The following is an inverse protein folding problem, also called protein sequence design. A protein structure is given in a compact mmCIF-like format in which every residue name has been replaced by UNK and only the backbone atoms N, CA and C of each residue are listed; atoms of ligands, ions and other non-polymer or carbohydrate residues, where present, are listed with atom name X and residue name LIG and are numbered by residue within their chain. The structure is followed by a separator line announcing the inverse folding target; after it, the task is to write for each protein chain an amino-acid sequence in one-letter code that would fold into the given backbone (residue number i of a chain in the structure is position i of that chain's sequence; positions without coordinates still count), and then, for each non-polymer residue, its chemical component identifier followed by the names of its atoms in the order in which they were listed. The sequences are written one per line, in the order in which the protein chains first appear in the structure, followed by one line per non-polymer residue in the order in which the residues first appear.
data_IF_149467721487
#
_entry.id   IF_149467721487
#
_cell.length_a   1.000
_cell.length_b   1.000
_cell.length_c   1.000
_cell.angle_alpha   90.00
_cell.angle_beta   90.00
_cell.angle_gamma   90.00
#
_symmetry.space_group_name_H-M   'P 1'
#
loop_
_entity.id
_entity.type
_entity.pdbx_description
1 polymer ?
#
# COMPACT_ATOMS: atom_id res chain seq x y z
N UNK A 1 4.83 -16.43 15.67
CA UNK A 1 4.56 -16.72 13.81
C UNK A 1 6.23 -16.58 13.59
N UNK A 2 6.61 -17.93 12.60
CA UNK A 2 7.70 -17.85 11.97
C UNK A 2 7.86 -17.72 11.23
N UNK A 3 9.07 -16.77 10.84
CA UNK A 3 9.11 -16.64 9.37
C UNK A 3 9.94 -17.64 8.39
N UNK A 4 9.43 -18.48 7.69
CA UNK A 4 10.14 -19.84 7.41
C UNK A 4 11.38 -19.33 7.18
N UNK A 5 11.19 -18.75 5.44
CA UNK A 5 12.55 -17.78 4.85
C UNK A 5 13.47 -16.88 5.78
N UNK A 6 13.20 -16.69 7.38
CA UNK A 6 14.27 -15.96 7.60
C UNK A 6 14.78 -17.27 8.81
N UNK A 7 14.42 -18.11 9.16
CA UNK A 7 14.89 -19.78 10.09
C UNK A 7 15.53 -20.63 8.95
N UNK A 8 15.18 -20.66 7.60
CA UNK A 8 15.60 -21.32 6.74
C UNK A 8 17.45 -20.46 6.57
N UNK A 9 17.63 -18.72 6.55
CA UNK A 9 18.50 -18.00 6.08
C UNK A 9 19.76 -18.51 7.04
N UNK A 10 19.20 -18.72 8.38
CA UNK A 10 19.50 -18.59 9.84
C UNK A 10 20.55 -20.15 9.80
N UNK A 11 19.84 -21.20 9.55
CA UNK A 11 19.94 -22.12 9.49
C UNK A 11 21.39 -22.68 8.28
N UNK A 12 21.26 -21.88 6.92
CA UNK A 12 22.12 -22.24 5.47
C UNK A 12 23.29 -21.62 5.85
N UNK A 13 23.08 -19.94 7.06
CA UNK A 13 24.31 -19.34 7.32
C UNK A 13 24.67 -18.15 6.42
N UNK A 14 23.15 -17.79 5.59
CA UNK A 14 22.97 -16.89 4.50
C UNK A 14 22.00 -15.73 5.02
N UNK A 15 22.54 -14.31 4.56
CA UNK A 15 21.83 -13.15 4.52
C UNK A 15 20.32 -13.13 3.66
N UNK A 16 19.47 -12.72 5.31
CA UNK A 16 18.33 -12.83 4.34
C UNK A 16 17.88 -11.23 3.95
N UNK A 17 17.76 -10.75 2.97
CA UNK A 17 17.55 -9.09 2.57
C UNK A 17 15.47 -9.13 2.37
N UNK A 18 15.20 -8.57 3.30
CA UNK A 18 13.79 -8.11 2.86
C UNK A 18 13.41 -6.90 2.19
N UNK A 19 12.76 -7.35 0.69
CA UNK A 19 11.82 -6.22 0.40
C UNK A 19 10.69 -5.64 0.84
N UNK A 20 10.12 -4.24 1.10
CA UNK A 20 9.24 -4.09 1.74
C UNK A 20 8.71 -3.06 1.03
N UNK A 21 7.53 -3.45 0.08
CA UNK A 21 7.07 -3.48 -0.97
C UNK A 21 5.97 -1.79 -0.92
N UNK A 22 5.95 -1.48 0.30
CA UNK A 22 4.79 0.12 0.83
C UNK A 22 6.04 1.16 0.97
N UNK A 23 5.30 2.21 0.85
CA UNK A 23 6.56 3.44 1.19
C UNK A 23 6.96 3.47 3.14
N UNK A 24 7.78 4.78 2.88
CA UNK A 24 8.40 4.81 4.05
C UNK A 24 7.93 5.22 4.94
N UNK A 25 6.80 6.20 4.84
CA UNK A 25 5.68 6.45 5.53
C UNK A 25 4.75 4.88 6.18
N UNK A 26 4.72 4.00 5.82
CA UNK A 26 4.00 3.23 6.02
C UNK A 26 5.10 2.28 6.90
N UNK A 27 6.11 2.06 6.53
CA UNK A 27 7.38 1.71 7.50
C UNK A 27 7.11 2.07 8.93
N UNK A 28 7.67 3.36 8.99
CA UNK A 28 8.17 4.06 9.67
C UNK A 28 6.63 4.12 10.91
N UNK A 29 5.29 4.15 10.46
CA UNK A 29 4.44 3.78 11.19
C UNK A 29 4.19 2.39 11.85
N UNK A 30 4.25 1.70 10.88
CA UNK A 30 4.07 0.11 11.61
C UNK A 30 5.45 -0.30 12.53
N UNK A 31 6.62 0.33 12.38
CA UNK A 31 7.59 0.73 13.78
C UNK A 31 6.98 1.37 15.04
N UNK A 32 6.98 2.41 15.01
CA UNK A 32 6.04 3.20 15.65
C UNK A 32 5.38 2.28 17.28
N UNK A 33 4.31 1.33 16.06
CA UNK A 33 3.06 0.94 16.48
C UNK A 33 3.61 -0.25 16.78
N UNK A 34 4.71 -0.94 16.44
CA UNK A 34 4.65 -2.19 17.01
C UNK A 34 6.00 -1.87 18.35
N UNK A 35 6.55 -0.78 18.61
CA UNK A 35 7.55 -0.42 19.90
C UNK A 35 5.99 -0.34 20.75
N UNK A 36 6.57 -0.88 22.14
CA UNK A 36 6.03 -0.96 23.16
C UNK A 36 6.58 0.03 24.36
N UNK A 37 7.39 0.17 24.15
CA UNK A 37 8.33 1.32 25.08
C UNK A 37 8.11 2.97 24.59
N UNK A 38 8.01 4.08 25.21
CA UNK A 38 8.41 4.66 24.91
C UNK A 38 9.75 5.67 24.68
N UNK A 39 9.91 5.99 23.13
CA UNK A 39 11.50 6.44 22.58
C UNK A 39 11.51 8.16 22.70
N UNK A 40 12.69 8.72 23.37
CA UNK A 40 13.27 10.06 22.99
C UNK A 40 13.77 10.37 21.98
N UNK A 41 13.58 10.65 20.33
CA UNK A 41 14.57 11.24 19.47
C UNK A 41 15.36 12.17 20.44
N UNK A 42 16.53 12.50 19.94
CA UNK A 42 17.43 13.01 20.40
C UNK A 42 17.29 14.61 20.03
N UNK A 43 16.44 14.51 19.12
CA UNK A 43 16.37 16.09 18.04
C UNK A 43 15.51 16.64 18.60
N UNK A 44 14.85 16.44 19.42
CA UNK A 44 14.14 17.22 20.64
C UNK A 44 12.70 17.61 19.55
N UNK A 45 11.89 17.08 18.87
CA UNK A 45 10.97 17.02 17.97
C UNK A 45 9.73 16.10 18.70
N UNK A 46 9.19 16.27 19.68
CA UNK A 46 7.65 15.89 20.11
C UNK A 46 8.34 14.68 21.02
N UNK A 47 7.70 14.41 22.38
CA UNK A 47 8.24 13.33 23.03
C UNK A 47 6.77 12.13 22.80
N UNK A 48 6.97 11.52 22.13
CA UNK A 48 6.72 9.75 22.19
C UNK A 48 5.02 9.71 23.08
N UNK A 49 5.32 10.23 24.30
CA UNK A 49 4.57 10.20 25.48
C UNK A 49 3.04 10.46 25.40
N UNK A 50 2.90 11.30 23.69
CA UNK A 50 1.26 11.65 23.83
C UNK A 50 0.49 10.39 22.65
N UNK A 51 1.33 9.20 21.94
CA UNK A 51 0.27 8.24 21.03
C UNK A 51 0.13 7.23 21.60
N UNK A 52 -0.92 7.41 22.06
CA UNK A 52 -1.49 5.64 22.79
C UNK A 52 -1.53 4.65 21.93
N UNK A 53 -0.22 3.60 21.80
CA UNK A 53 -0.80 2.35 20.56
C UNK A 53 -2.09 2.04 20.80
N UNK A 54 -2.75 1.43 22.12
CA UNK A 54 -3.60 0.90 22.45
C UNK A 54 -4.90 1.67 21.19
N UNK A 55 -4.70 3.44 21.43
CA UNK A 55 -6.06 3.85 20.42
C UNK A 55 -5.56 3.83 19.09
N UNK A 56 -4.27 3.45 18.88
CA UNK A 56 -3.52 3.70 17.04
C UNK A 56 -4.30 2.12 16.22
N UNK A 57 -4.22 0.82 17.46
CA UNK A 57 -4.69 -0.68 17.34
C UNK A 57 -6.65 -0.48 17.32
N UNK A 58 -7.28 0.51 18.34
CA UNK A 58 -8.33 0.29 18.60
C UNK A 58 -9.36 0.99 17.02
N UNK A 59 -8.20 2.02 17.02
CA UNK A 59 -8.65 3.07 15.06
C UNK A 59 -8.50 1.86 14.24
N UNK A 60 -7.71 1.30 13.87
CA UNK A 60 -7.45 0.17 12.90
C UNK A 60 -7.97 -0.95 12.79
N UNK A 61 -8.69 -1.59 13.66
CA UNK A 61 -9.56 -2.43 14.11
C UNK A 61 -10.84 -2.15 14.19
N UNK A 62 -11.25 -1.36 14.74
CA UNK A 62 -12.56 -0.94 15.06
C UNK A 62 -13.29 -0.15 14.02
N UNK A 63 -14.69 0.32 13.43
CA UNK A 63 -15.27 1.73 12.52
C UNK A 63 -15.06 2.65 13.31
N UNK A 64 -15.06 3.02 14.73
CA UNK A 64 -15.46 4.38 15.44
C UNK A 64 -14.28 5.17 15.26
N UNK A 65 -14.55 6.48 15.52
CA UNK A 65 -13.59 7.16 16.02
C UNK A 65 -12.74 7.99 15.00
N UNK A 66 -13.21 7.66 13.62
CA UNK A 66 -12.95 8.03 12.45
C UNK A 66 -11.92 9.41 12.30
N UNK A 67 -13.35 10.45 13.07
CA UNK A 67 -12.73 11.94 12.42
C UNK A 67 -11.75 12.46 14.02
N UNK A 68 -11.36 11.35 14.60
CA UNK A 68 -10.03 11.71 15.99
C UNK A 68 -9.08 12.08 15.64
N UNK A 69 -8.26 12.71 16.17
CA UNK A 69 -6.78 12.94 15.82
C UNK A 69 -5.59 11.56 16.54
N UNK A 70 -5.39 10.52 15.67
CA UNK A 70 -4.51 9.56 16.53
C UNK A 70 -3.28 9.50 16.81
N UNK A 71 -2.74 10.60 15.76
CA UNK A 71 -1.42 10.87 15.73
C UNK A 71 -0.91 12.50 15.10
N UNK A 72 -0.93 13.39 16.70
CA UNK A 72 -0.29 14.58 16.30
C UNK A 72 1.59 14.57 16.57
N UNK A 73 1.87 14.04 15.16
CA UNK A 73 3.29 14.06 15.23
C UNK A 73 4.35 12.99 15.32
N UNK A 74 3.91 11.92 14.93
CA UNK A 74 4.92 10.72 14.80
C UNK A 74 6.31 11.79 13.90
N UNK A 75 7.56 11.52 14.52
CA UNK A 75 8.44 12.40 13.69
C UNK A 75 9.02 11.48 12.56
N UNK A 76 9.16 12.86 11.94
CA UNK A 76 8.79 11.71 10.21
C UNK A 76 7.67 11.51 9.07
N UNK A 77 6.66 11.78 9.60
CA UNK A 77 4.86 11.45 9.46
C UNK A 77 4.34 12.59 9.63
N UNK A 78 3.56 13.16 8.66
CA UNK A 78 2.03 13.84 8.46
C UNK A 78 1.21 13.47 9.92
N UNK A 79 0.66 14.67 9.81
CA UNK A 79 -0.44 14.62 10.93
C UNK A 79 -1.57 13.74 10.28
N UNK A 80 -1.98 12.53 11.27
CA UNK A 80 -2.67 11.48 10.39
C UNK A 80 -4.12 11.38 11.67
N UNK A 81 -5.64 11.29 10.68
CA UNK A 81 -6.37 11.52 11.07
C UNK A 81 -7.17 9.93 11.32
N UNK A 82 -8.14 9.58 12.19
CA UNK A 82 -8.48 8.33 11.69
C UNK A 82 -8.71 7.17 10.78
N UNK A 83 -9.54 8.62 10.01
CA UNK A 83 -9.83 7.80 8.80
C UNK A 83 -8.56 7.54 7.47
N UNK A 84 -7.28 8.04 8.17
CA UNK A 84 -6.34 7.50 7.34
C UNK A 84 -5.15 6.61 7.48
N UNK A 85 -5.75 5.88 8.61
CA UNK A 85 -5.08 4.57 8.76
C UNK A 85 -5.33 3.80 8.14
N UNK A 86 -4.61 2.68 7.83
CA UNK A 86 -5.24 1.65 6.93
C UNK A 86 -6.23 0.69 7.77
N UNK A 87 -7.14 0.27 7.32
CA UNK A 87 -8.46 -0.32 7.63
C UNK A 87 -8.23 -2.20 7.02
N UNK A 88 -7.80 -2.88 8.11
CA UNK A 88 -7.73 -4.06 7.81
C UNK A 88 -8.82 -4.85 8.50
N UNK A 89 -10.11 -4.48 7.27
CA UNK A 89 -10.90 -5.53 7.74
C UNK A 89 -11.04 -6.69 7.07
N UNK A 90 -10.13 -7.15 6.32
CA UNK A 90 -10.09 -8.75 5.53
C UNK A 90 -9.29 -9.25 6.34
N UNK A 91 -9.67 -9.75 7.31
CA UNK A 91 -8.92 -10.78 7.89
C UNK A 91 -8.97 -12.10 7.41
N UNK A 92 -7.11 -12.50 7.54
CA UNK A 92 -7.01 -13.77 6.55
C UNK A 92 -7.84 -15.05 7.28
N UNK A 93 -7.92 -14.84 8.49
CA UNK A 93 -8.99 -15.61 9.61
C UNK A 93 -9.51 -15.05 10.94
N UNK A 94 -10.70 -15.73 10.81
CA UNK A 94 -11.47 -15.13 12.20
C UNK A 94 -10.81 -14.76 13.76
N UNK A 95 -9.15 -15.67 13.60
CA UNK A 95 -8.03 -15.76 14.46
C UNK A 95 -7.22 -14.83 14.30
N UNK A 96 -6.79 -14.04 13.66
CA UNK A 96 -5.57 -13.25 13.29
C UNK A 96 -5.68 -12.08 12.16
N UNK A 97 -5.84 -10.78 12.62
CA UNK A 97 -5.71 -9.52 12.09
C UNK A 97 -4.54 -9.48 10.81
N UNK A 98 -4.65 -9.20 9.82
CA UNK A 98 -3.88 -8.71 8.76
C UNK A 98 -2.99 -7.90 9.15
N UNK A 99 -3.00 -7.06 10.64
CA UNK A 99 -2.22 -6.14 11.14
C UNK A 99 -1.34 -6.47 12.44
N UNK A 100 -2.07 -7.70 12.85
CA UNK A 100 -0.87 -8.09 13.84
C UNK A 100 -0.27 -8.92 13.00
N UNK A 101 -0.65 -9.51 11.94
CA UNK A 101 0.57 -10.62 11.02
C UNK A 101 1.95 -9.40 10.71
N UNK A 102 1.14 -8.16 10.25
CA UNK A 102 2.12 -7.41 10.11
C UNK A 102 2.90 -6.33 10.84
N UNK A 103 2.83 -6.64 12.32
CA UNK A 103 3.48 -6.00 13.53
C UNK A 103 4.27 -6.98 13.66
N UNK A 104 3.87 -8.79 13.93
CA UNK A 104 5.19 -9.60 14.06
C UNK A 104 6.31 -9.92 12.76
N UNK A 105 5.81 -9.46 11.92
CA UNK A 105 6.77 -9.24 10.34
C UNK A 105 7.21 -8.51 10.87
N UNK A 106 7.05 -6.96 11.22
CA UNK A 106 7.83 -5.93 11.36
C UNK A 106 9.05 -6.36 12.50
N UNK A 107 9.08 -6.52 13.72
CA UNK A 107 9.61 -7.43 14.62
C UNK A 107 10.26 -8.36 14.17
N UNK A 108 10.06 -9.41 13.77
CA UNK A 108 10.92 -10.28 13.19
C UNK A 108 11.86 -9.68 12.25
N UNK A 109 11.65 -8.68 11.18
CA UNK A 109 12.45 -8.38 9.87
C UNK A 109 13.35 -7.30 10.77
N UNK A 110 12.71 -6.76 11.80
CA UNK A 110 13.70 -5.53 12.29
C UNK A 110 15.00 -6.35 13.18
N UNK A 111 14.65 -7.03 13.50
CA UNK A 111 16.13 -7.91 14.78
C UNK A 111 16.61 -8.85 14.15
N UNK A 112 16.20 -9.58 12.96
CA UNK A 112 16.68 -10.45 12.39
C UNK A 112 16.66 -10.61 10.89
N UNK A 113 16.37 -10.07 9.99
CA UNK A 113 16.88 -9.15 8.37
C UNK A 113 18.40 -8.83 8.45
N UNK A 114 19.50 -9.47 7.48
CA UNK A 114 20.54 -8.48 7.20
C UNK A 114 20.16 -6.81 6.40
N UNK A 115 19.39 -6.66 6.02
CA UNK A 115 18.67 -5.23 5.52
C UNK A 115 17.11 -5.58 5.11
N UNK A 116 16.80 -4.36 5.31
CA UNK A 116 15.40 -4.10 4.38
C UNK A 116 15.56 -3.20 3.07
N UNK A 117 15.16 -2.99 2.19
CA UNK A 117 15.13 -2.63 0.89
C UNK A 117 13.72 -1.73 0.47
N UNK A 118 13.72 -0.53 0.42
CA UNK A 118 12.53 -0.12 0.29
C UNK A 118 12.61 0.50 -1.16
N UNK A 119 11.00 0.30 -2.05
CA UNK A 119 10.75 0.91 -3.03
C UNK A 119 10.54 2.56 -3.20
N UNK A 120 11.14 3.11 -2.73
CA UNK A 120 11.51 4.74 -2.05
C UNK A 120 12.48 5.24 -2.70
N UNK A 121 12.97 6.96 -2.58
CA UNK A 121 14.28 7.16 -2.28
C UNK A 121 13.93 8.77 -1.87
N UNK A 122 15.14 9.15 -1.06
CA UNK A 122 15.55 9.81 -0.27
C UNK A 122 14.08 11.68 -0.60
N UNK A 123 14.34 11.65 -1.88
CA UNK A 123 14.18 12.64 -2.11
C UNK A 123 12.31 13.17 -2.44
N UNK A 124 11.57 11.77 -2.22
CA UNK A 124 10.26 11.71 -2.16
C UNK A 124 9.77 11.63 -0.70
N UNK A 125 10.70 11.03 0.33
CA UNK A 125 9.87 11.16 1.74
C UNK A 125 11.45 11.33 2.23
N UNK A 126 11.73 12.51 2.45
CA UNK A 126 12.89 12.32 3.44
C UNK A 126 13.03 12.90 4.73
N UNK A 127 12.62 13.06 5.12
CA UNK A 127 12.30 12.94 6.82
C UNK A 127 12.15 11.70 7.07
N UNK A 128 11.56 10.74 6.56
CA UNK A 128 10.60 9.76 7.01
C UNK A 128 12.18 8.65 6.28
N UNK A 129 12.74 8.45 5.00
CA UNK A 129 13.90 7.70 5.47
C UNK A 129 15.31 7.71 6.23
N UNK A 130 15.30 9.00 6.36
CA UNK A 130 16.13 9.93 7.36
C UNK A 130 16.50 8.71 8.53
N UNK A 131 14.72 9.27 9.14
CA UNK A 131 14.54 8.65 10.68
C UNK A 131 14.67 7.01 10.42
N UNK A 132 14.44 6.36 9.49
CA UNK A 132 13.98 5.28 9.11
C UNK A 132 15.62 4.30 9.63
N UNK A 133 16.58 4.85 8.61
CA UNK A 133 17.75 4.95 9.15
C UNK A 133 18.84 4.89 10.21
N UNK A 134 18.02 5.84 11.38
CA UNK A 134 18.46 6.15 13.15
C UNK A 134 16.86 4.82 13.57
N UNK A 135 16.38 4.71 13.25
CA UNK A 135 15.53 3.98 14.30
C UNK A 135 15.68 2.23 13.99
N UNK A 136 15.55 1.94 12.77
CA UNK A 136 15.44 0.55 12.88
C UNK A 136 16.90 0.36 13.33
N UNK A 137 17.10 -1.61 13.38
CA UNK A 137 17.85 -2.13 14.31
C UNK A 137 18.91 -2.66 13.92
N UNK A 138 18.04 -2.68 11.90
CA UNK A 138 19.10 -3.30 10.40
C UNK A 138 19.11 -2.05 9.54
N UNK A 139 19.98 -2.14 8.80
CA UNK A 139 20.42 -0.99 7.50
C UNK A 139 18.56 -1.06 6.80
N UNK A 140 17.99 -0.01 6.35
CA UNK A 140 17.28 0.49 5.74
C UNK A 140 17.98 1.15 4.47
N UNK A 141 17.85 0.96 2.87
CA UNK A 141 18.19 0.80 2.18
C UNK A 141 16.82 1.63 0.87
N UNK A 142 17.08 3.12 0.39
CA UNK A 142 16.20 3.55 -0.26
C UNK A 142 16.54 3.45 -1.54
N UNK A 143 16.20 2.46 -2.51
CA UNK A 143 16.48 2.04 -3.68
C UNK A 143 16.17 2.94 -5.16
N UNK A 144 15.18 3.20 -4.70
CA UNK A 144 14.26 4.47 -6.12
C UNK A 144 13.22 3.33 -6.58
N UNK A 145 12.67 3.65 -7.40
CA UNK A 145 11.43 2.93 -8.26
C UNK A 145 12.07 1.89 -9.21
N UNK A 146 11.19 0.92 -8.79
CA UNK A 146 12.07 -0.21 -9.44
C UNK A 146 11.28 -0.22 -10.97
N UNK A 147 10.28 0.59 -11.10
CA UNK A 147 9.79 0.72 -12.64
C UNK A 147 10.61 0.15 -13.76
N UNK A 148 11.92 1.03 -13.67
CA UNK A 148 12.89 0.76 -14.62
C UNK A 148 13.72 -0.63 -14.90
N UNK A 149 13.90 -1.28 -13.54
CA UNK A 149 14.23 -3.05 -13.85
C UNK A 149 13.18 -4.24 -14.46
N UNK A 150 12.06 -2.94 -14.38
CA UNK A 150 10.64 -3.60 -15.71
C UNK A 150 10.94 -3.67 -16.75
N UNK A 151 11.77 -2.92 -17.45
CA UNK A 151 12.01 -2.16 -19.04
C UNK A 151 12.87 -3.60 -19.79
N UNK A 152 13.52 -4.53 -19.18
CA UNK A 152 13.94 -5.48 -19.00
C UNK A 152 13.09 -6.48 -19.96
N UNK A 153 13.93 -6.99 -21.31
CA UNK A 153 13.09 -8.34 -21.65
C UNK A 153 12.13 -9.86 -21.17
N UNK A 154 13.03 -9.31 -19.35
CA UNK A 154 11.81 -10.48 -18.83
C UNK A 154 10.60 -9.52 -18.52
N UNK A 155 9.36 -9.85 -18.89
CA UNK A 155 7.89 -9.67 -18.33
C UNK A 155 8.11 -10.46 -17.01
N UNK A 156 7.92 -9.36 -16.02
CA UNK A 156 7.15 -10.17 -14.74
C UNK A 156 5.68 -10.66 -14.82
N UNK A 157 5.08 -10.72 -15.84
CA UNK A 157 4.13 -10.90 -15.80
C UNK A 157 3.67 -12.17 -16.17
N UNK A 158 2.64 -12.90 -15.59
CA UNK A 158 2.98 -14.15 -16.22
C UNK A 158 1.51 -14.16 -17.02
N UNK A 159 0.97 -13.24 -17.50
CA UNK A 159 0.09 -13.25 -17.98
C UNK A 159 0.80 -12.32 -19.61
N UNK A 160 0.65 -13.40 -20.66
CA UNK A 160 0.65 -12.47 -22.38
C UNK A 160 0.20 -10.55 -22.18
N UNK A 161 1.19 -10.18 -22.59
CA UNK A 161 0.83 -8.64 -22.21
C UNK A 161 -0.52 -8.12 -23.67
N UNK A 162 -0.92 -7.57 -23.63
CA UNK A 162 -1.96 -7.07 -24.87
C UNK A 162 -2.04 -5.45 -24.57
N UNK A 163 -1.39 -5.43 -26.01
CA UNK A 163 -0.60 -4.22 -26.60
C UNK A 163 -2.22 -3.36 -26.84
N UNK A 164 -2.92 -3.82 -27.22
CA UNK A 164 -3.98 -3.43 -27.88
C UNK A 164 -4.44 -1.73 -27.44
N UNK A 165 -4.42 -1.72 -25.88
CA UNK A 165 -4.24 -0.44 -25.07
C UNK A 165 -3.25 0.77 -25.41
N UNK A 166 -2.20 0.14 -26.02
CA UNK A 166 -1.26 1.00 -26.16
C UNK A 166 -1.23 1.21 -27.63
N UNK A 167 -1.66 0.57 -28.35
CA UNK A 167 -2.12 1.14 -29.78
C UNK A 167 -3.17 1.75 -30.01
N UNK A 168 -4.53 1.87 -28.87
CA UNK A 168 -5.31 3.22 -28.70
C UNK A 168 -4.35 4.16 -28.00
N UNK A 169 -3.85 4.17 -27.64
CA UNK A 169 -2.98 5.20 -26.20
C UNK A 169 -2.02 6.03 -27.51
N UNK A 170 -1.39 5.56 -28.21
CA UNK A 170 -0.90 6.08 -29.44
C UNK A 170 -1.41 7.04 -30.19
N UNK A 171 -2.62 7.06 -30.49
CA UNK A 171 -3.66 7.97 -31.18
C UNK A 171 -4.60 8.58 -30.43
N UNK A 172 -4.01 8.85 -29.30
CA UNK A 172 -4.78 10.16 -28.20
C UNK A 172 -3.56 11.10 -28.53
N UNK A 173 -3.92 12.39 -28.50
CA UNK A 173 -3.16 13.71 -28.04
C UNK A 173 -2.52 13.21 -26.42
N UNK A 174 -1.29 13.87 -26.57
CA UNK A 174 -0.46 13.93 -25.71
C UNK A 174 -0.88 14.28 -24.23
N UNK A 175 -1.17 13.94 -23.17
CA UNK A 175 -1.45 14.10 -21.84
C UNK A 175 -3.09 14.53 -21.97
N UNK A 176 -3.93 13.39 -22.73
CA UNK A 176 -5.41 14.01 -22.66
C UNK A 176 -6.24 12.58 -22.56
N UNK A 177 -5.75 11.87 -21.95
CA UNK A 177 -6.32 10.47 -21.40
C UNK A 177 -6.08 10.27 -20.10
N UNK A 178 -7.26 10.34 -19.25
CA UNK A 178 -7.36 9.46 -17.56
C UNK A 178 -7.23 8.25 -17.86
N UNK A 179 -5.89 7.75 -16.82
CA UNK A 179 -6.11 6.05 -16.93
C UNK A 179 -6.72 5.75 -15.25
N UNK A 180 -7.60 4.84 -15.48
CA UNK A 180 -8.23 5.04 -14.31
C UNK A 180 -8.09 3.23 -13.86
N UNK A 181 -7.21 2.95 -12.46
CA UNK A 181 -7.07 1.56 -11.67
C UNK A 181 -7.04 1.58 -10.66
N UNK A 182 -7.77 0.40 -9.58
CA UNK A 182 -8.18 0.38 -8.51
C UNK A 182 -7.21 -0.34 -8.02
N UNK A 183 -6.27 -1.10 -9.04
CA UNK A 183 -5.29 -2.16 -8.57
C UNK A 183 -5.97 -3.81 -8.36
N UNK A 184 -4.95 -4.68 -7.34
CA UNK A 184 -5.52 -6.18 -7.85
C UNK A 184 -6.04 -6.24 -6.79
N UNK A 185 -6.58 -5.30 -5.40
CA UNK A 185 -7.16 -5.87 -4.24
C UNK A 185 -8.74 -5.34 -3.75
N UNK A 186 -8.61 -4.45 -4.57
CA UNK A 186 -9.68 -3.39 -4.22
C UNK A 186 -11.20 -3.76 -4.82
N UNK A 187 -12.50 -3.90 -3.25
CA UNK A 187 -13.72 -4.07 -3.90
C UNK A 187 -14.69 -2.68 -4.26
N UNK A 188 -15.04 -2.35 -5.14
CA UNK A 188 -15.87 -1.15 -5.09
C UNK A 188 -17.89 -2.33 -4.86
N UNK A 189 -18.40 -1.70 -4.68
CA UNK A 189 -19.62 -1.64 -4.18
C UNK A 189 -20.63 -1.28 -5.35
N UNK A 190 -21.49 -1.30 -5.59
CA UNK A 190 -22.27 -1.38 -7.04
C UNK A 190 -22.72 0.39 -6.82
N UNK A 191 -23.35 0.90 -5.53
CA UNK A 191 -23.65 2.24 -6.43
C UNK A 191 -22.09 2.99 -6.25
N UNK A 192 -20.59 2.75 -5.37
CA UNK A 192 -19.48 3.78 -5.91
C UNK A 192 -18.72 3.43 -7.17
N UNK A 193 -19.34 2.06 -7.98
CA UNK A 193 -18.89 1.40 -9.32
C UNK A 193 -19.87 2.70 -10.31
N UNK A 194 -20.81 2.92 -9.79
CA UNK A 194 -22.08 3.62 -11.05
C UNK A 194 -21.65 5.03 -11.09
N UNK A 195 -21.67 5.42 -9.74
CA UNK A 195 -20.99 6.68 -9.27
C UNK A 195 -19.80 7.25 -10.12
N UNK A 196 -18.74 6.60 -10.30
CA UNK A 196 -17.41 6.70 -10.81
C UNK A 196 -18.00 6.84 -12.23
N UNK A 197 -18.78 5.95 -12.92
CA UNK A 197 -19.10 5.58 -13.95
C UNK A 197 -19.71 7.04 -14.76
N UNK A 198 -20.72 7.10 -14.02
CA UNK A 198 -21.45 8.54 -14.26
C UNK A 198 -19.97 9.75 -13.94
N UNK A 199 -19.32 9.82 -13.20
CA UNK A 199 -18.69 10.83 -13.04
C UNK A 199 -17.73 11.08 -14.45
N UNK A 200 -16.81 9.68 -14.83
CA UNK A 200 -15.93 9.75 -15.68
C UNK A 200 -16.98 9.95 -16.97
N UNK A 201 -18.22 9.52 -17.55
CA UNK A 201 -18.72 9.90 -18.57
C UNK A 201 -18.71 11.03 -18.64
N UNK A 202 -19.45 12.18 -17.77
CA UNK A 202 -19.89 13.36 -17.31
C UNK A 202 -18.50 14.01 -17.60
N UNK A 203 -17.49 13.87 -17.19
CA UNK A 203 -15.94 14.54 -17.33
C UNK A 203 -15.78 15.13 -18.67
N UNK A 204 -16.01 13.81 -19.90
CA UNK A 204 -15.84 14.06 -21.16
C UNK A 204 -14.54 14.00 -21.47
N UNK A 205 -13.67 13.71 -20.51
CA UNK A 205 -12.38 13.11 -20.70
C UNK A 205 -12.27 11.82 -21.66
N UNK A 206 -11.61 11.52 -22.97
CA UNK A 206 -10.97 10.04 -22.53
C UNK A 206 -10.47 9.56 -21.47
N UNK A 207 -10.56 8.20 -21.50
CA UNK A 207 -10.52 7.49 -20.38
C UNK A 207 -9.67 6.04 -20.51
N UNK A 208 -9.07 5.69 -19.72
CA UNK A 208 -8.22 4.01 -20.13
C UNK A 208 -8.86 3.91 -18.93
N UNK A 209 -9.60 2.34 -18.52
CA UNK A 209 -10.44 2.07 -17.55
C UNK A 209 -10.08 0.28 -17.01
N UNK A 210 -9.15 0.18 -16.55
CA UNK A 210 -8.62 -1.29 -15.80
C UNK A 210 -9.93 -1.68 -15.14
N UNK A 211 -10.30 -2.51 -15.90
CA UNK A 211 -11.20 -3.57 -15.07
C UNK A 211 -11.16 -5.01 -15.15
N UNK A 212 -11.07 -5.40 -13.79
CA UNK A 212 -10.70 -6.65 -13.53
C UNK A 212 -11.88 -7.23 -13.02
N UNK A 213 -12.29 -8.83 -13.06
CA UNK A 213 -13.00 -9.69 -12.88
C UNK A 213 -13.13 -9.28 -10.92
N UNK A 214 -14.25 -9.40 -10.42
CA UNK A 214 -15.12 -9.23 -9.42
C UNK A 214 -14.02 -7.57 -8.42
N UNK A 215 -13.83 -6.60 -9.75
CA UNK A 215 -13.99 -5.49 -9.24
C UNK A 215 -15.26 -5.01 -8.08
N UNK A 216 -16.58 -5.64 -8.69
CA UNK A 216 -17.44 -5.34 -8.07
C UNK A 216 -17.94 -6.29 -6.88
N UNK A 217 -18.75 -6.01 -5.73
CA UNK A 217 -18.84 -7.05 -5.18
C UNK A 217 -20.00 -7.74 -5.26
N UNK A 218 -20.82 -7.94 -6.17
CA UNK A 218 -21.70 -8.44 -6.72
C UNK A 218 -21.38 -9.46 -8.28
N UNK A 219 -20.50 -9.27 -8.75
CA UNK A 219 -19.70 -9.59 -10.22
C UNK A 219 -18.78 -10.41 -10.21
N UNK A 220 -18.51 -11.74 -9.38
CA UNK A 220 -17.41 -12.32 -9.37
C UNK A 220 -17.15 -13.09 -10.81
N UNK A 221 -18.01 -13.41 -11.57
CA UNK A 221 -17.69 -13.87 -12.95
C UNK A 221 -18.21 -12.83 -14.05
N UNK A 222 -17.48 -11.12 -13.68
CA UNK A 222 -17.69 -10.77 -14.89
C UNK A 222 -18.73 -10.78 -15.71
N UNK A 223 -20.24 -11.08 -15.48
CA UNK A 223 -21.13 -10.63 -16.35
C UNK A 223 -22.02 -9.86 -16.25
N UNK A 224 -21.88 -9.02 -15.16
CA UNK A 224 -22.68 -7.86 -15.20
C UNK A 224 -21.54 -6.21 -15.74
N UNK A 225 -20.31 -6.38 -15.08
CA UNK A 225 -19.42 -5.73 -15.97
C UNK A 225 -19.57 -6.02 -17.27
N UNK A 226 -19.34 -6.84 -18.25
CA UNK A 226 -19.87 -6.87 -19.75
C UNK A 226 -20.83 -6.27 -20.10
N UNK A 227 -22.37 -6.12 -18.98
CA UNK A 227 -23.83 -5.38 -19.39
C UNK A 227 -23.39 -3.98 -19.45
N UNK A 228 -22.35 -3.51 -18.20
CA UNK A 228 -22.10 -2.52 -17.78
C UNK A 228 -21.31 -1.58 -19.14
N UNK A 229 -20.39 -2.29 -19.64
CA UNK A 229 -19.39 -2.13 -20.83
C UNK A 229 -20.51 -1.62 -21.98
N UNK A 230 -21.68 -2.70 -22.80
CA UNK A 230 -21.92 -2.19 -23.42
C UNK A 230 -23.14 -1.72 -23.24
N UNK A 231 -23.33 -1.22 -22.11
CA UNK A 231 -24.09 0.15 -22.04
C UNK A 231 -23.86 1.55 -22.11
N UNK A 232 -22.05 1.16 -22.16
CA UNK A 232 -20.92 2.61 -21.97
C UNK A 232 -20.87 2.56 -24.00
N UNK A 233 -20.35 1.58 -24.75
CA UNK A 233 -20.27 1.41 -25.80
C UNK A 233 -21.30 1.82 -26.47
N UNK A 234 -22.66 1.70 -25.54
CA UNK A 234 -24.06 2.48 -26.71
C UNK A 234 -24.18 3.65 -26.45
N UNK A 235 -23.36 4.32 -25.90
CA UNK A 235 -23.20 5.95 -25.41
C UNK A 235 -22.52 6.56 -26.24
N UNK A 236 -21.52 6.31 -26.95
CA UNK A 236 -20.86 6.59 -28.25
C UNK A 236 -21.49 7.04 -28.98
#
# INVERSE_FOLDING_TARGET
MTFPTQDVADKLGIPRIVLFPCCAARLLFIHYVARKDPFTIETGTVPYEQISTSLVIDAITSKERREEVFCDGIPGLPRLLGKDLPHFKHTIDETHSLWEFQIESWKACNSRAYAIVMNTFKELEPSTCSLLSEVCDVPVYDVGFWIDLLHGESSTSIWKEDDRCMEWLDQQPASSVLYISFGSTTILSKPQFEALLHGVIASQHRFLWVLRPGIVAFDQNGSSLLKLIALIDGMQ
#
